data_IF_751093052350
#
_entry.id   IF_751093052350
#
_cell.length_a   1.000
_cell.length_b   1.000
_cell.length_c   1.000
_cell.angle_alpha   90.00
_cell.angle_beta   90.00
_cell.angle_gamma   90.00
#
_symmetry.space_group_name_H-M   'P 1'
#
loop_
_entity.id
_entity.type
_entity.pdbx_description
1 polymer ?
#
# COMPACT_ATOMS: atom_id res chain seq x y z
N UNK A 1 -24.33 -14.18 10.10
CA UNK A 1 -24.18 -13.06 8.63
C UNK A 1 -22.95 -13.14 7.87
N UNK A 2 -23.42 -13.84 6.05
CA UNK A 2 -21.83 -14.34 5.67
C UNK A 2 -21.04 -12.61 5.92
N UNK A 3 -20.15 -12.80 6.70
CA UNK A 3 -18.97 -11.79 6.64
C UNK A 3 -18.32 -11.36 4.66
N UNK A 4 -18.86 -10.39 4.61
CA UNK A 4 -18.10 -10.32 3.43
C UNK A 4 -17.19 -8.86 3.64
N UNK A 5 -15.37 -9.66 3.41
CA UNK A 5 -14.58 -8.91 3.97
C UNK A 5 -14.47 -8.05 2.73
N UNK A 6 -13.75 -6.64 3.20
CA UNK A 6 -13.19 -6.11 2.05
C UNK A 6 -12.01 -5.99 1.55
N UNK A 7 -11.16 -6.03 0.52
CA UNK A 7 -9.89 -7.06 0.54
C UNK A 7 -8.60 -5.08 -0.35
N UNK A 8 -7.56 -5.52 -0.06
CA UNK A 8 -6.87 -4.37 -0.63
C UNK A 8 -5.61 -5.04 -1.18
N UNK A 9 -5.27 -4.63 -2.49
CA UNK A 9 -3.98 -4.96 -3.32
C UNK A 9 -2.76 -4.11 -3.19
N UNK A 10 -1.87 -4.71 -2.62
CA UNK A 10 -0.75 -4.10 -2.68
C UNK A 10 0.24 -4.52 -3.86
N UNK A 11 1.26 -3.70 -4.33
CA UNK A 11 2.00 -4.09 -4.86
C UNK A 11 4.09 -3.62 -4.54
N UNK A 12 4.72 -4.39 -4.76
CA UNK A 12 6.22 -4.10 -4.84
C UNK A 12 6.67 -3.48 -6.03
N UNK A 13 6.87 -2.39 -6.28
CA UNK A 13 7.33 -2.08 -7.67
C UNK A 13 9.08 -2.29 -7.64
N UNK A 14 9.78 -2.49 -8.96
CA UNK A 14 11.42 -3.11 -8.62
C UNK A 14 12.30 -1.17 -8.47
N UNK A 15 13.04 -1.63 -8.09
CA UNK A 15 13.68 -0.59 -7.17
C UNK A 15 14.24 0.67 -7.78
N UNK A 16 13.92 0.83 -9.99
CA UNK A 16 14.53 1.75 -10.82
C UNK A 16 13.20 2.31 -10.72
N UNK A 17 12.04 2.00 -10.75
CA UNK A 17 10.52 2.43 -11.11
C UNK A 17 10.12 2.82 -9.62
N UNK A 18 10.14 2.60 -8.66
CA UNK A 18 9.49 3.06 -7.37
C UNK A 18 10.11 4.11 -6.89
N UNK A 19 11.05 5.03 -7.12
CA UNK A 19 11.34 6.53 -7.27
C UNK A 19 10.26 7.28 -7.82
N UNK A 20 10.92 6.53 -9.22
CA UNK A 20 9.54 7.38 -10.43
C UNK A 20 7.88 7.68 -10.03
N UNK A 21 7.12 6.28 -9.70
CA UNK A 21 5.85 5.91 -9.33
C UNK A 21 5.74 6.89 -8.55
N UNK A 22 6.50 7.37 -6.97
CA UNK A 22 6.03 8.11 -5.82
C UNK A 22 5.74 9.98 -6.33
N UNK A 23 7.06 9.81 -7.16
CA UNK A 23 6.95 11.05 -7.62
C UNK A 23 6.25 11.28 -8.89
N UNK A 24 6.01 10.54 -10.03
CA UNK A 24 5.18 10.88 -11.45
C UNK A 24 4.43 9.42 -11.69
N UNK A 25 3.25 9.17 -11.28
CA UNK A 25 2.68 7.87 -11.42
C UNK A 25 2.77 7.40 -12.92
N UNK A 26 2.22 8.71 -13.54
CA UNK A 26 1.51 9.07 -14.76
C UNK A 26 3.38 8.79 -15.62
N UNK A 27 4.18 9.16 -15.36
CA UNK A 27 5.46 8.64 -16.42
C UNK A 27 5.28 7.36 -17.10
N UNK A 28 5.69 7.42 -18.34
CA UNK A 28 5.80 6.36 -19.59
C UNK A 28 6.18 5.09 -19.67
N UNK A 29 7.36 4.95 -18.15
CA UNK A 29 8.32 3.96 -17.87
C UNK A 29 7.28 3.28 -16.77
N UNK A 30 5.98 3.54 -16.17
CA UNK A 30 5.14 3.15 -16.26
C UNK A 30 3.68 2.78 -16.70
N UNK A 31 3.34 3.35 -18.04
CA UNK A 31 2.90 2.98 -18.76
C UNK A 31 2.06 1.64 -19.04
N UNK A 32 2.37 0.19 -18.64
CA UNK A 32 1.68 -0.53 -18.63
C UNK A 32 0.93 -1.05 -17.21
N UNK A 33 1.20 -0.46 -16.27
CA UNK A 33 1.09 -0.08 -14.72
C UNK A 33 -0.22 0.77 -14.89
N UNK A 34 0.09 2.13 -15.53
CA UNK A 34 -0.85 2.91 -15.41
C UNK A 34 -2.07 2.83 -16.30
N UNK A 35 -2.25 1.83 -17.66
CA UNK A 35 -3.25 1.34 -17.94
C UNK A 35 -4.06 0.52 -17.56
N UNK A 36 -3.79 -0.39 -16.88
CA UNK A 36 -4.13 -1.51 -15.74
C UNK A 36 -5.11 -0.39 -14.53
N UNK A 37 -4.14 0.57 -13.80
CA UNK A 37 -5.05 1.63 -13.16
C UNK A 37 -6.26 1.97 -13.33
N UNK A 38 -6.27 2.66 -14.70
CA UNK A 38 -6.67 3.87 -15.21
C UNK A 38 -8.03 2.52 -15.33
N UNK A 39 -8.05 1.17 -15.61
CA UNK A 39 -9.24 0.57 -16.19
C UNK A 39 -9.76 0.21 -14.97
N UNK A 40 -9.33 0.63 -14.36
CA UNK A 40 -9.95 -0.02 -12.61
C UNK A 40 -10.30 1.41 -11.82
N UNK A 41 -9.95 2.49 -12.65
CA UNK A 41 -10.13 3.94 -11.58
C UNK A 41 -9.08 3.61 -10.20
N UNK A 42 -8.14 3.11 -10.32
CA UNK A 42 -7.53 2.31 -9.66
C UNK A 42 -6.02 3.62 -8.83
N UNK A 43 -5.33 4.29 -7.76
CA UNK A 43 -4.31 5.47 -7.70
C UNK A 43 -3.55 4.05 -6.93
N UNK A 44 -2.37 4.72 -7.33
CA UNK A 44 -1.07 3.90 -6.11
C UNK A 44 -0.66 4.94 -5.00
N UNK A 45 -0.59 4.88 -3.64
CA UNK A 45 -0.10 5.37 -2.79
C UNK A 45 1.03 4.83 -2.06
N UNK A 46 1.90 5.64 -1.73
CA UNK A 46 3.58 4.88 -1.29
C UNK A 46 3.25 4.81 0.30
N UNK A 47 3.50 3.37 0.37
CA UNK A 47 3.15 3.19 1.92
C UNK A 47 4.09 3.53 2.37
N UNK A 48 5.50 4.02 2.20
CA UNK A 48 6.19 4.70 3.28
C UNK A 48 5.62 6.31 3.36
N UNK A 49 5.02 6.65 2.09
CA UNK A 49 4.08 8.10 2.80
C UNK A 49 3.58 7.99 3.34
N UNK A 50 2.08 7.00 3.22
CA UNK A 50 1.08 7.16 4.08
C UNK A 50 1.81 6.85 5.37
N UNK A 51 2.61 6.06 5.82
CA UNK A 51 3.07 6.06 7.48
C UNK A 51 3.97 7.24 7.52
N UNK A 52 4.34 8.12 6.97
CA UNK A 52 5.44 9.76 7.16
C UNK A 52 4.24 10.37 7.37
N UNK A 53 3.13 10.82 6.61
CA UNK A 53 1.76 11.61 6.57
C UNK A 53 0.58 11.66 7.98
N UNK A 54 0.79 10.03 8.69
CA UNK A 54 0.44 9.64 9.72
C UNK A 54 1.26 10.10 10.62
N UNK A 55 2.50 10.01 10.91
CA UNK A 55 3.41 10.15 12.08
C UNK A 55 3.47 11.70 12.06
N UNK A 56 3.41 12.14 10.97
CA UNK A 56 3.61 14.16 10.17
C UNK A 56 2.07 14.65 11.35
N UNK A 57 0.55 13.96 10.83
CA UNK A 57 -0.74 14.44 11.24
C UNK A 57 -0.42 13.82 12.82
N UNK A 58 -0.11 12.95 13.17
CA UNK A 58 -0.23 12.85 14.55
C UNK A 58 1.13 13.67 15.99
N UNK A 59 2.04 14.41 15.07
CA UNK A 59 3.08 15.27 15.83
C UNK A 59 2.19 16.25 15.56
N UNK A 60 1.46 16.77 14.66
CA UNK A 60 0.95 18.28 15.03
C UNK A 60 -0.47 18.11 15.30
N UNK A 61 -1.46 17.35 15.72
CA UNK A 61 -2.50 17.35 16.22
C UNK A 61 -2.50 16.34 17.68
N UNK A 62 -1.41 15.69 18.61
CA UNK A 62 -1.24 15.23 19.71
C UNK A 62 -1.40 13.87 18.86
N UNK A 63 -0.47 12.76 19.76
CA UNK A 63 -0.19 11.81 19.66
C UNK A 63 -0.99 10.63 20.40
N UNK A 64 -2.10 10.97 21.14
CA UNK A 64 -2.99 10.42 22.30
C UNK A 64 -4.35 9.75 21.09
N UNK A 65 -4.05 10.25 20.80
CA UNK A 65 -5.43 10.05 19.36
C UNK A 65 -4.98 8.82 18.47
N UNK A 66 -3.70 8.54 18.04
CA UNK A 66 -2.74 7.76 17.19
C UNK A 66 -1.85 6.71 17.69
N UNK A 67 -2.95 5.43 18.18
CA UNK A 67 -2.35 4.63 19.19
C UNK A 67 -1.13 3.86 18.31
N UNK A 68 -0.98 4.06 16.72
CA UNK A 68 0.01 3.06 16.04
C UNK A 68 1.33 4.32 15.59
N UNK A 69 1.20 5.37 16.56
CA UNK A 69 2.23 6.38 16.22
C UNK A 69 4.08 5.83 16.93
N UNK A 70 3.37 5.47 17.43
CA UNK A 70 5.30 4.80 18.35
C UNK A 70 5.23 3.60 17.27
N UNK A 71 4.75 2.81 17.02
CA UNK A 71 5.46 1.69 15.84
C UNK A 71 5.62 2.09 14.85
N UNK A 72 4.50 3.17 13.60
CA UNK A 72 4.06 3.51 12.43
C UNK A 72 5.95 4.51 12.45
N UNK A 73 6.52 5.57 13.66
CA UNK A 73 7.38 6.18 14.16
C UNK A 73 8.90 5.24 13.42
N UNK A 74 8.77 4.59 14.45
CA UNK A 74 9.97 3.47 14.70
C UNK A 74 9.65 2.17 13.46
N UNK A 75 9.25 2.14 12.94
CA UNK A 75 9.15 1.81 11.02
C UNK A 75 9.79 2.54 10.06
N UNK A 76 9.33 3.66 10.04
CA UNK A 76 10.12 4.54 8.83
C UNK A 76 10.99 5.26 9.62
N UNK A 77 11.63 5.29 11.11
CA UNK A 77 12.65 5.85 10.97
C UNK A 77 14.07 4.20 10.98
N UNK A 78 13.42 2.84 10.61
CA UNK A 78 14.22 2.16 9.84
C UNK A 78 14.86 1.72 8.82
N UNK A 79 15.85 1.89 8.53
CA UNK A 79 16.38 2.02 6.94
C UNK A 79 16.09 0.84 6.64
N UNK A 80 16.18 -0.49 7.04
CA UNK A 80 15.70 -1.49 6.03
C UNK A 80 14.34 -1.61 5.92
N UNK A 81 13.40 -1.16 6.64
CA UNK A 81 11.72 -0.97 6.32
C UNK A 81 11.41 0.45 5.74
N UNK A 82 12.29 1.78 5.48
CA UNK A 82 12.62 2.22 4.57
C UNK A 82 12.58 2.08 3.11
N UNK A 83 13.39 1.30 3.13
CA UNK A 83 14.28 0.99 1.72
C UNK A 83 12.91 -0.24 1.23
N UNK A 84 12.26 -0.87 2.00
CA UNK A 84 10.99 -1.79 1.79
C UNK A 84 9.84 -1.45 1.37
N UNK A 85 9.62 -0.14 2.10
CA UNK A 85 8.15 0.52 2.34
C UNK A 85 7.94 1.65 0.98
N UNK A 86 9.67 2.26 0.68
CA UNK A 86 9.46 2.94 -0.18
C UNK A 86 8.97 2.11 -1.82
N UNK A 87 9.02 0.94 -1.65
CA UNK A 87 8.92 0.39 -2.80
C UNK A 87 7.48 -0.34 -2.84
N UNK A 88 7.02 -0.05 -1.75
CA UNK A 88 5.73 -0.65 -1.31
C UNK A 88 4.70 0.29 -1.72
N UNK A 89 3.92 -0.10 -3.29
CA UNK A 89 2.56 0.80 -3.31
C UNK A 89 0.91 0.02 -2.42
N UNK A 90 0.10 0.84 -2.21
CA UNK A 90 -0.89 0.25 -1.76
C UNK A 90 -2.07 0.79 -2.81
N UNK A 91 -3.13 0.13 -3.56
CA UNK A 91 -3.97 0.24 -4.75
C UNK A 91 -5.32 1.02 -4.48
N UNK A 92 -5.29 1.78 -4.36
CA UNK A 92 -6.83 3.00 -3.93
C UNK A 92 -7.46 2.72 -5.34
N UNK A 93 -8.96 2.19 -5.16
CA UNK A 93 -9.71 1.82 -6.19
C UNK A 93 -11.36 2.70 -5.80
N UNK A 94 -11.45 3.95 -6.77
CA UNK A 94 -12.67 4.64 -6.51
C UNK A 94 -12.30 5.95 -5.53
N UNK A 95 -10.63 6.07 -4.94
CA UNK A 95 -10.53 6.57 -3.25
C UNK A 95 -10.52 5.78 -2.22
N UNK A 96 -10.63 4.23 -2.55
CA UNK A 96 -11.36 3.30 -0.88
C UNK A 96 -9.82 2.52 -1.38
N UNK A 97 -9.41 2.71 0.07
CA UNK A 97 -7.91 1.93 0.45
C UNK A 97 -8.42 -0.17 0.31
N UNK A 98 -9.55 -0.44 0.84
CA UNK A 98 -10.27 -1.61 0.84
C UNK A 98 -11.54 -1.52 0.26
N UNK A 99 -12.09 -2.60 -1.09
CA UNK A 99 -12.74 -2.67 -1.75
C UNK A 99 -13.27 -4.49 -2.14
N UNK A 100 -14.46 -4.12 -2.13
CA UNK A 100 -15.41 -5.59 -2.80
C UNK A 100 -14.27 -6.80 -3.01
N UNK A 101 -14.21 -8.01 -2.96
CA UNK A 101 -13.62 -9.01 -3.71
C UNK A 101 -13.60 -9.10 -5.07
N UNK A 102 -14.85 -8.61 -5.75
CA UNK A 102 -14.79 -9.48 -6.96
C UNK A 102 -13.32 -7.58 -8.12
N UNK A 103 -13.93 -6.95 -7.11
CA UNK A 103 -12.85 -5.62 -7.77
C UNK A 103 -11.22 -5.84 -7.79
N UNK A 104 -11.66 -6.29 -6.00
CA UNK A 104 -9.79 -7.10 -5.70
C UNK A 104 -9.57 -8.03 -6.91
N UNK A 105 -10.17 -9.12 -7.08
CA UNK A 105 -10.02 -10.37 -8.02
C UNK A 105 -9.39 -10.26 -9.79
N UNK A 106 -10.73 -8.86 -10.33
CA UNK A 106 -10.23 -8.22 -11.11
C UNK A 106 -9.35 -7.59 -11.46
N UNK A 107 -8.61 -6.42 -10.22
CA UNK A 107 -7.80 -6.20 -10.82
C UNK A 107 -6.16 -6.79 -10.49
N UNK A 108 -6.30 -7.86 -9.54
CA UNK A 108 -5.14 -8.73 -9.37
C UNK A 108 -5.38 -9.42 -10.67
N UNK A 109 -6.04 -9.83 -11.25
CA UNK A 109 -5.98 -10.57 -12.42
C UNK A 109 -5.22 -9.74 -13.80
N UNK A 110 -5.81 -9.01 -13.85
CA UNK A 110 -5.22 -7.52 -14.60
C UNK A 110 -3.19 -6.94 -14.14
N UNK A 111 -2.98 -7.17 -13.23
CA UNK A 111 -1.55 -6.39 -12.62
C UNK A 111 -0.89 -8.13 -12.87
N UNK A 112 -1.51 -9.10 -12.92
CA UNK A 112 -0.75 -10.47 -12.67
C UNK A 112 0.28 -10.45 -14.13
N UNK A 113 0.33 -10.04 -14.95
CA UNK A 113 0.86 -10.55 -16.23
C UNK A 113 2.18 -9.64 -15.84
N UNK A 114 1.75 -8.36 -14.75
CA UNK A 114 2.96 -7.23 -14.65
C UNK A 114 4.29 -8.14 -13.70
N UNK A 115 3.28 -8.69 -12.70
CA UNK A 115 4.60 -9.44 -11.65
C UNK A 115 5.74 -10.16 -12.54
N UNK A 116 6.84 -10.33 -11.35
CA UNK A 116 8.32 -10.86 -12.15
C UNK A 116 8.85 -10.02 -13.56
N UNK A 117 8.03 -9.05 -13.88
CA UNK A 117 8.69 -8.16 -14.98
C UNK A 117 9.75 -6.85 -14.65
N UNK A 118 10.30 -6.13 -15.23
CA UNK A 118 10.35 -4.79 -14.88
C UNK A 118 9.59 -3.58 -13.87
N UNK A 119 9.06 -4.12 -14.40
CA UNK A 119 7.95 -2.64 -13.03
C UNK A 119 7.74 -3.53 -11.36
N UNK A 120 6.96 -4.37 -11.68
CA UNK A 120 6.30 -5.23 -10.60
C UNK A 120 6.94 -6.22 -10.12
N UNK A 121 7.55 -6.29 -8.64
CA UNK A 121 8.53 -7.33 -8.41
C UNK A 121 7.64 -8.40 -7.73
N UNK A 122 6.67 -7.59 -7.25
CA UNK A 122 5.49 -8.38 -6.03
C UNK A 122 3.85 -7.99 -5.79
N UNK A 123 3.27 -9.18 -5.76
CA UNK A 123 1.57 -8.67 -5.40
C UNK A 123 0.89 -9.20 -4.21
N UNK A 124 0.59 -8.52 -3.67
CA UNK A 124 -0.23 -9.28 -2.67
C UNK A 124 -1.45 -8.53 -2.53
N UNK A 125 -2.50 -10.01 -2.64
CA UNK A 125 -3.61 -9.32 -1.94
C UNK A 125 -3.88 -9.26 -0.01
N UNK A 126 -4.83 -8.34 0.70
CA UNK A 126 -4.58 -8.38 1.68
C UNK A 126 -6.58 -8.54 2.08
N UNK A 127 -6.75 -9.23 3.23
CA UNK A 127 -8.43 -9.05 2.92
C UNK A 127 -8.42 -8.41 4.80
N UNK A 128 -9.28 -7.71 5.05
CA UNK A 128 -9.74 -6.81 6.33
C UNK A 128 -10.49 -7.90 7.46
N UNK A 129 -9.78 -9.10 7.09
CA UNK A 129 -10.42 -10.02 8.59
C UNK A 129 -9.32 -9.97 9.57
N UNK A 130 -9.68 -9.06 10.98
CA UNK A 130 -8.33 -8.94 11.98
C UNK A 130 -7.72 -10.16 12.33
N UNK A 131 -8.14 -11.84 12.25
CA UNK A 131 -7.53 -12.95 11.96
C UNK A 131 -6.11 -12.76 11.19
N UNK A 132 -6.67 -12.22 9.63
CA UNK A 132 -5.21 -12.07 8.89
C UNK A 132 -3.92 -11.16 8.91
N UNK A 133 -4.47 -9.88 9.96
CA UNK A 133 -4.09 -8.80 9.87
C UNK A 133 -2.44 -8.50 11.01
N UNK A 134 -1.58 -8.24 10.82
CA UNK A 134 -0.57 -8.12 11.37
C UNK A 134 -0.46 -7.48 12.49
N UNK A 135 -0.51 -7.39 13.85
CA UNK A 135 -0.95 -7.06 14.99
C UNK A 135 0.59 -6.33 15.67
N UNK A 136 0.11 -4.86 16.06
CA UNK A 136 1.53 -4.36 16.50
C UNK A 136 2.47 -5.55 17.83
N UNK A 137 3.92 -5.33 17.55
CA UNK A 137 4.66 -6.02 18.72
C UNK A 137 3.97 -5.14 20.07
N UNK A 138 3.98 -6.24 21.35
CA UNK A 138 3.49 -5.88 22.42
C UNK A 138 4.07 -4.69 23.46
N UNK A 139 5.58 -4.57 22.88
CA UNK A 139 6.06 -3.13 23.24
C UNK A 139 5.13 -1.80 22.55
N UNK A 140 4.50 -1.64 22.04
CA UNK A 140 3.76 -0.87 21.03
C UNK A 140 2.36 -0.75 21.39
N UNK A 141 1.59 -1.60 21.79
CA UNK A 141 0.70 -2.08 22.30
C UNK A 141 0.17 -0.89 23.61
N UNK A 142 -1.10 -0.36 23.31
CA UNK A 142 -1.42 0.31 24.49
C UNK A 142 -2.55 -0.23 25.41
#
# INVERSE_FOLDING_TARGET
MSETWDYQIRITLDDGVAPLARRDPDDPALAPLAAVLRKHNAKLSCQFDAFAGYVAEAEAKGTENYPLYAWTKATIENPAKEAKYIKSFTLYVGGAEVYARDLAEALEADLQPLVGGAIVTHLSKHDTNPANNPQPPKRYRQ
#
